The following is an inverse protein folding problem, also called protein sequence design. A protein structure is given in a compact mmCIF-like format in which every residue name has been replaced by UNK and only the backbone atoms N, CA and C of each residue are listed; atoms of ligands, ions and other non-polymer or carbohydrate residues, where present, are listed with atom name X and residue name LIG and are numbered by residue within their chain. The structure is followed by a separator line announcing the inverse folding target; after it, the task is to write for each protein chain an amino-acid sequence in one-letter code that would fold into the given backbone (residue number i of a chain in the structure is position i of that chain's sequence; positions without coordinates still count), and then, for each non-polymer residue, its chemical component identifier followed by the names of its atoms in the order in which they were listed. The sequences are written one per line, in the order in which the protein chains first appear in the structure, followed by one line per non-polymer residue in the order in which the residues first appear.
data_IF_246035410724
#
_entry.id   IF_246035410724
#
_cell.length_a   1.000
_cell.length_b   1.000
_cell.length_c   1.000
_cell.angle_alpha   90.00
_cell.angle_beta   90.00
_cell.angle_gamma   90.00
#
_symmetry.space_group_name_H-M   'P 1'
#
loop_
_entity.id
_entity.type
_entity.pdbx_description
1 polymer ?
#
# COMPACT_ATOMS: atom_id res chain seq x y z
N UNK A 1 -21.00 9.80 -18.43
CA UNK A 1 -21.63 8.78 -19.15
C UNK A 1 -19.75 7.68 -18.66
N UNK A 2 -20.47 6.54 -18.57
CA UNK A 2 -19.17 5.21 -18.36
C UNK A 2 -18.95 4.99 -19.61
N UNK A 3 -17.60 4.81 -19.67
CA UNK A 3 -16.58 5.52 -21.02
C UNK A 3 -16.42 3.46 -21.62
N UNK A 4 -16.05 2.37 -20.39
CA UNK A 4 -15.60 1.43 -20.84
C UNK A 4 -15.96 0.15 -19.68
N UNK A 5 -15.73 -1.00 -19.67
CA UNK A 5 -16.27 -2.28 -18.21
C UNK A 5 -14.99 -2.87 -18.93
N UNK A 6 -14.34 -3.35 -17.60
CA UNK A 6 -13.26 -4.69 -17.94
C UNK A 6 -13.81 -5.28 -16.48
N UNK A 7 -14.14 -6.29 -17.78
CA UNK A 7 -14.56 -7.51 -16.78
C UNK A 7 -13.61 -8.59 -16.56
N UNK A 8 -12.66 -8.43 -15.65
CA UNK A 8 -11.65 -9.03 -14.81
C UNK A 8 -11.35 -8.77 -13.57
N UNK A 9 -10.25 -9.20 -12.92
CA UNK A 9 -9.67 -8.50 -11.84
C UNK A 9 -8.44 -7.94 -12.21
N UNK A 10 -8.75 -6.41 -12.17
CA UNK A 10 -7.77 -5.60 -12.59
C UNK A 10 -6.97 -5.42 -11.41
N UNK A 11 -6.19 -3.93 -12.12
CA UNK A 11 -5.17 -3.67 -10.96
C UNK A 11 -5.41 -3.07 -9.63
N UNK A 12 -6.58 -2.19 -9.37
CA UNK A 12 -7.72 -2.01 -8.52
C UNK A 12 -8.52 -3.17 -7.38
N UNK A 13 -8.45 -4.69 -8.00
CA UNK A 13 -9.01 -5.52 -6.86
C UNK A 13 -7.88 -5.66 -5.83
N UNK A 14 -6.61 -6.28 -6.10
CA UNK A 14 -5.80 -6.60 -5.04
C UNK A 14 -5.69 -5.68 -3.80
N UNK A 15 -5.80 -3.51 -4.28
CA UNK A 15 -5.66 -3.02 -3.31
C UNK A 15 -6.60 -3.35 -2.18
N UNK A 16 -8.43 -3.23 -3.02
CA UNK A 16 -9.21 -2.92 -2.47
C UNK A 16 -9.46 -4.47 -1.79
N UNK A 17 -9.22 -5.60 -2.06
CA UNK A 17 -8.99 -6.47 -1.10
C UNK A 17 -7.99 -6.80 -0.28
N UNK A 18 -6.79 -6.24 -0.32
CA UNK A 18 -6.08 -5.60 1.13
C UNK A 18 -6.84 -4.46 2.17
N UNK A 19 -7.21 -3.89 1.85
CA UNK A 19 -7.78 -2.70 2.63
C UNK A 19 -9.06 -3.80 2.98
N UNK A 20 -10.19 -4.69 2.78
CA UNK A 20 -11.05 -5.54 3.02
C UNK A 20 -10.42 -6.62 4.12
N UNK A 21 -9.39 -7.03 3.59
CA UNK A 21 -8.91 -8.48 4.43
C UNK A 21 -8.06 -8.23 5.95
N UNK A 22 -7.04 -6.56 5.96
CA UNK A 22 -6.31 -6.21 6.55
C UNK A 22 -7.29 -6.04 7.80
N UNK A 23 -8.37 -5.01 7.48
CA UNK A 23 -8.97 -4.44 8.26
C UNK A 23 -10.95 -5.09 8.84
N UNK A 24 -11.01 -5.98 7.98
CA UNK A 24 -12.08 -6.75 8.32
C UNK A 24 -13.27 -5.67 7.98
N UNK A 25 -13.22 -4.60 7.17
CA UNK A 25 -13.62 -3.72 6.64
C UNK A 25 -15.14 -3.77 5.28
N UNK A 26 -15.54 -2.44 5.28
CA UNK A 26 -16.89 -3.07 3.93
C UNK A 26 -16.49 -1.21 3.18
N UNK A 27 -17.39 -1.41 2.23
CA UNK A 27 -17.72 -0.55 1.47
C UNK A 27 -19.49 0.24 1.87
N UNK A 28 -19.68 1.24 2.69
CA UNK A 28 -20.98 1.97 2.97
C UNK A 28 -21.26 2.58 1.46
N UNK A 29 -22.09 2.33 1.03
CA UNK A 29 -22.66 2.92 0.04
C UNK A 29 -23.46 4.57 0.37
N UNK A 30 -24.19 4.01 1.36
CA UNK A 30 -24.78 5.50 1.59
C UNK A 30 -24.13 6.27 2.11
N UNK A 31 -22.51 6.16 2.75
CA UNK A 31 -21.79 7.00 2.96
C UNK A 31 -20.83 7.74 2.21
N UNK A 32 -20.55 6.85 1.21
CA UNK A 32 -19.33 6.63 0.38
C UNK A 32 -18.13 6.62 0.66
N UNK A 33 -17.87 5.97 2.18
CA UNK A 33 -17.02 5.76 2.69
C UNK A 33 -16.38 4.04 2.82
N UNK A 34 -15.28 3.79 3.25
CA UNK A 34 -14.83 2.83 3.39
C UNK A 34 -14.78 2.45 4.72
N UNK A 35 -15.28 1.27 5.56
CA UNK A 35 -15.71 1.84 7.25
C UNK A 35 -15.04 0.24 7.67
N UNK A 36 -14.35 0.10 8.85
CA UNK A 36 -13.92 -1.17 9.71
C UNK A 36 -14.89 -1.03 10.28
N UNK A 37 -15.05 -2.92 11.04
CA UNK A 37 -16.39 -3.15 11.79
C UNK A 37 -16.97 -1.96 12.96
N UNK A 38 -15.72 -1.41 13.47
CA UNK A 38 -16.04 -0.54 14.25
C UNK A 38 -16.90 0.79 13.96
N UNK A 39 -16.83 1.23 12.50
CA UNK A 39 -17.51 1.97 11.84
C UNK A 39 -16.16 3.46 11.86
N UNK A 40 -15.13 3.21 11.96
CA UNK A 40 -14.05 4.08 11.80
C UNK A 40 -13.62 3.94 9.93
N UNK A 41 -13.12 5.18 9.29
CA UNK A 41 -13.40 5.12 8.47
C UNK A 41 -11.70 5.08 7.80
N UNK A 42 -11.29 4.73 6.27
CA UNK A 42 -10.12 4.02 6.20
C UNK A 42 -9.86 5.01 4.43
N UNK A 43 -8.96 5.33 4.13
CA UNK A 43 -8.83 5.39 3.12
C UNK A 43 -7.55 4.85 2.69
N UNK A 44 -6.89 4.07 1.52
CA UNK A 44 -5.98 3.81 0.45
C UNK A 44 -4.98 4.16 -0.72
N UNK A 45 -4.08 4.67 -0.43
CA UNK A 45 -3.10 4.66 -1.68
C UNK A 45 -2.35 3.47 -2.13
N UNK A 46 -2.20 3.58 -3.05
CA UNK A 46 -1.69 2.57 -3.86
C UNK A 46 -1.14 2.10 -5.44
N UNK A 47 0.18 1.94 -5.43
CA UNK A 47 0.53 1.51 -6.57
C UNK A 47 0.76 0.15 -7.12
N UNK A 48 1.28 -0.40 -8.08
CA UNK A 48 1.71 -1.83 -8.52
C UNK A 48 2.71 -1.39 -9.48
N UNK A 49 3.32 -0.29 -9.57
CA UNK A 49 4.16 0.02 -10.46
C UNK A 49 5.34 1.18 -10.09
N UNK A 50 5.81 1.11 -8.62
CA UNK A 50 6.39 1.59 -8.15
C UNK A 50 7.70 0.55 -8.82
N UNK A 51 8.51 2.08 -9.56
CA UNK A 51 10.30 1.57 -9.83
C UNK A 51 11.20 2.15 -9.94
N UNK A 52 11.80 1.51 -9.17
CA UNK A 52 13.13 2.36 -9.35
C UNK A 52 14.66 1.81 -9.91
N UNK A 53 15.66 1.64 -10.52
CA UNK A 53 16.79 1.07 -10.73
C UNK A 53 17.62 0.42 -9.42
N UNK A 54 17.68 1.88 -8.22
CA UNK A 54 18.46 1.51 -7.15
C UNK A 54 17.60 0.47 -6.36
N UNK A 55 15.94 0.35 -6.56
CA UNK A 55 15.66 -0.40 -5.64
C UNK A 55 15.61 -2.15 -6.04
N UNK A 56 16.65 -2.72 -7.23
CA UNK A 56 17.33 -3.61 -7.29
C UNK A 56 18.22 -4.36 -6.42
N UNK A 57 19.33 -3.46 -5.39
CA UNK A 57 19.91 -3.54 -4.68
C UNK A 57 19.17 -4.07 -3.34
N UNK A 58 17.81 -3.67 -2.79
CA UNK A 58 17.49 -3.99 -1.83
C UNK A 58 16.91 -5.88 -2.27
N UNK A 59 16.93 -6.55 -1.02
CA UNK A 59 16.25 -7.51 -0.98
C UNK A 59 15.05 -7.98 -0.29
N UNK A 60 14.19 -8.74 -0.55
CA UNK A 60 12.59 -9.55 0.33
C UNK A 60 12.79 -8.43 1.93
N UNK A 61 13.78 -8.84 2.82
CA UNK A 61 14.14 -8.76 3.76
C UNK A 61 13.96 -6.99 4.24
N UNK A 62 14.74 -6.71 3.46
CA UNK A 62 15.09 -5.22 3.54
C UNK A 62 13.83 -4.34 3.79
N UNK A 63 13.05 -4.68 2.82
CA UNK A 63 11.60 -4.21 2.60
C UNK A 63 10.77 -4.37 3.94
N UNK A 64 11.02 -5.50 4.80
CA UNK A 64 10.28 -5.61 5.83
C UNK A 64 11.08 -4.45 6.87
N UNK A 65 12.31 -5.14 7.23
CA UNK A 65 13.24 -4.26 8.35
C UNK A 65 12.64 -2.90 8.17
N UNK A 66 13.08 -1.88 6.70
CA UNK A 66 12.71 -0.09 6.69
C UNK A 66 11.36 -0.22 6.85
N UNK A 67 10.11 -0.80 6.69
CA UNK A 67 9.13 -0.35 7.38
C UNK A 67 9.27 -0.40 8.51
N UNK A 68 9.38 -1.33 9.28
CA UNK A 68 9.52 -1.89 10.67
C UNK A 68 10.45 -0.36 11.45
N UNK A 69 11.38 -0.55 11.24
CA UNK A 69 12.54 0.88 11.88
C UNK A 69 11.61 2.43 11.67
N UNK A 70 10.96 1.87 10.26
CA UNK A 70 10.52 3.60 10.54
C UNK A 70 8.99 3.97 11.34
N UNK A 71 8.74 2.62 11.79
CA UNK A 71 7.10 2.94 11.78
C UNK A 71 5.89 2.76 10.98
N UNK A 72 6.25 2.23 9.90
CA UNK A 72 5.55 2.43 8.30
C UNK A 72 4.52 1.09 8.56
N UNK A 73 5.21 -0.03 8.87
CA UNK A 73 4.23 -1.47 8.44
C UNK A 73 3.08 -1.11 8.74
N UNK A 74 2.40 -1.92 8.57
CA UNK A 74 1.02 -2.23 9.10
C UNK A 74 0.72 -2.37 10.14
N UNK A 75 0.00 -1.58 11.30
CA UNK A 75 -0.46 -1.80 12.94
C UNK A 75 -1.85 -2.44 12.79
N UNK A 76 -1.93 -3.78 13.01
CA UNK A 76 -3.41 -4.51 13.36
C UNK A 76 -3.93 -3.89 13.90
N UNK A 77 -3.60 -3.16 15.49
CA UNK A 77 -4.88 -2.72 16.26
C UNK A 77 -5.34 -1.05 16.23
N UNK A 78 -4.35 -0.79 15.01
CA UNK A 78 -4.35 0.54 14.20
C UNK A 78 -5.39 0.87 13.01
N UNK A 79 -5.32 -0.49 12.19
CA UNK A 79 -5.68 -0.70 11.09
C UNK A 79 -5.26 0.32 10.09
N UNK A 80 -3.84 0.72 10.12
CA UNK A 80 -2.99 1.46 9.29
C UNK A 80 -1.53 1.19 9.18
N UNK A 81 -1.33 1.57 8.23
CA UNK A 81 0.29 1.61 7.79
C UNK A 81 0.45 0.59 6.06
N UNK A 82 1.46 0.36 6.21
CA UNK A 82 1.94 -0.08 4.76
C UNK A 82 1.85 -1.39 4.75
N UNK A 83 2.18 -2.30 3.49
CA UNK A 83 2.09 -3.39 2.70
C UNK A 83 2.48 -3.35 1.42
N UNK A 84 3.66 -4.38 1.20
CA UNK A 84 3.68 -4.28 0.06
C UNK A 84 3.42 -5.37 -1.02
N UNK A 85 3.31 -5.74 -1.89
CA UNK A 85 2.90 -6.75 -3.08
C UNK A 85 4.53 -6.78 -4.45
N UNK A 86 3.85 -8.05 -5.03
CA UNK A 86 4.80 -7.67 -6.18
C UNK A 86 6.25 -7.80 -5.84
N UNK A 87 6.61 -8.21 -4.51
CA UNK A 87 8.00 -8.43 -3.98
C UNK A 87 8.99 -9.49 -4.73
N UNK A 88 8.53 -9.89 -5.48
CA UNK A 88 8.98 -11.03 -6.33
C UNK A 88 10.07 -10.45 -7.64
N UNK A 89 9.15 -9.16 -8.22
CA UNK A 89 9.57 -8.32 -9.24
C UNK A 89 10.81 -7.40 -8.93
N UNK A 90 10.74 -7.22 -7.53
CA UNK A 90 12.10 -5.91 -6.99
C UNK A 90 13.34 -6.22 -7.21
N UNK A 91 14.04 -7.80 -7.59
CA UNK A 91 15.35 -7.90 -8.01
C UNK A 91 15.95 -8.26 -9.31
N UNK A 92 14.94 -8.12 -10.22
CA UNK A 92 14.70 -8.14 -11.78
C UNK A 92 14.46 -7.12 -12.33
N UNK A 93 13.63 -6.16 -11.45
CA UNK A 93 12.89 -4.91 -12.45
C UNK A 93 12.68 -3.67 -11.32
N UNK A 94 13.55 -3.82 -10.15
CA UNK A 94 13.62 -3.06 -9.54
C UNK A 94 11.82 -2.28 -9.20
N UNK A 95 11.37 -3.44 -8.92
CA UNK A 95 9.24 -2.87 -9.24
C UNK A 95 9.44 -3.76 -8.04
N UNK A 96 7.85 -2.60 -7.37
CA UNK A 96 7.12 -3.31 -6.24
C UNK A 96 5.87 -2.64 -6.44
N UNK A 97 5.16 -3.37 -5.67
CA UNK A 97 3.94 -2.65 -5.35
C UNK A 97 3.44 -2.60 -3.92
N UNK A 98 2.69 -1.51 -3.58
CA UNK A 98 2.75 -0.87 -2.19
C UNK A 98 1.30 -0.54 -2.16
N UNK A 99 0.33 -0.44 -1.04
CA UNK A 99 -0.98 0.01 0.12
C UNK A 99 -0.72 0.29 1.08
N UNK A 100 -0.99 1.49 0.81
CA UNK A 100 -0.52 2.04 1.90
C UNK A 100 -1.83 2.72 2.20
N UNK A 101 -2.41 2.36 3.94
CA UNK A 101 -3.65 2.38 4.42
C UNK A 101 -3.56 3.40 5.55
N UNK A 102 -4.38 4.33 5.34
CA UNK A 102 -4.59 5.38 6.31
C UNK A 102 -6.44 5.63 7.51
N UNK A 103 -6.54 6.36 8.18
CA UNK A 103 -7.49 6.56 8.90
C UNK A 103 -8.55 7.47 7.42
N UNK A 104 -7.76 8.73 6.67
CA UNK A 104 -8.37 9.14 6.05
C UNK A 104 -6.88 9.46 4.72
N UNK A 105 -7.51 10.28 3.59
CA UNK A 105 -6.66 10.03 2.12
C UNK A 105 -5.54 10.89 2.64
N UNK A 106 -5.29 11.71 3.15
CA UNK A 106 -4.33 12.61 3.67
C UNK A 106 -3.35 11.54 4.73
N UNK A 107 -3.57 10.90 5.46
CA UNK A 107 -2.76 9.90 6.21
C UNK A 107 -2.25 9.26 5.22
N UNK A 108 -3.35 8.14 4.42
CA UNK A 108 -2.56 7.35 3.55
C UNK A 108 -1.95 7.85 2.08
N UNK A 109 -1.46 9.41 1.54
CA UNK A 109 -0.80 9.71 1.57
C UNK A 109 0.24 10.00 1.71
N UNK A 110 0.21 10.47 3.21
CA UNK A 110 1.78 10.50 3.96
C UNK A 110 2.24 9.48 3.84
N UNK A 111 1.82 7.89 4.48
CA UNK A 111 2.05 7.08 4.52
C UNK A 111 2.93 6.49 3.39
N UNK A 112 1.94 6.29 2.12
CA UNK A 112 2.86 6.23 0.84
C UNK A 112 4.27 6.87 0.77
N UNK A 113 3.98 8.50 0.52
CA UNK A 113 5.45 9.84 0.22
C UNK A 113 6.11 9.58 1.07
N UNK A 114 6.38 8.85 2.72
CA UNK A 114 7.13 8.66 3.32
C UNK A 114 7.87 7.14 3.54
N UNK A 115 6.88 6.32 2.91
CA UNK A 115 7.47 4.76 2.80
C UNK A 115 8.38 5.22 1.27
N UNK A 116 7.77 5.62 0.01
CA UNK A 116 8.81 5.77 -0.95
C UNK A 116 9.97 6.96 -0.68
N UNK A 117 10.17 7.97 -0.36
CA UNK A 117 11.08 8.62 0.30
C UNK A 117 12.48 7.51 0.86
N UNK A 118 11.72 6.70 2.44
CA UNK A 118 12.66 5.98 2.75
C UNK A 118 12.88 4.61 1.81
N UNK A 119 12.54 4.15 0.90
CA UNK A 119 12.73 3.20 0.18
C UNK A 119 13.86 3.48 -0.71
N UNK A 120 13.95 4.90 -1.48
CA UNK A 120 14.86 5.87 -2.28
C UNK A 120 16.18 6.02 -1.28
N UNK A 121 15.90 6.59 -0.49
CA UNK A 121 17.65 7.25 1.01
C UNK A 121 18.10 5.55 0.98
N UNK A 122 17.32 4.62 1.29
CA UNK A 122 18.06 3.08 1.88
C UNK A 122 18.57 2.45 0.48
N UNK A 123 17.47 2.37 -0.64
CA UNK A 123 18.57 1.92 -1.36
C UNK A 123 19.55 2.72 -2.53
N UNK A 124 19.97 4.09 -2.06
CA UNK A 124 21.10 4.74 -2.28
C UNK A 124 22.17 4.51 -1.11
N UNK A 125 21.67 3.75 0.13
CA UNK A 125 22.88 3.81 0.85
C UNK A 125 24.13 2.58 0.35
N UNK A 126 25.55 3.04 0.62
CA UNK A 126 27.00 2.02 -0.10
C UNK A 126 26.59 0.83 0.98
#
# INVERSE_FOLDING_TARGET
YAIEINLRKGGTTLPYQMLQFLTAGHYDEAAGEFLTPLGQPRSYVASDNLVRESFRRLVPEDLIDILVEHGLHFDNTRQTGVVFNLIGALAEFGKLGLVAIGCDRAEAQRLFDDTVAVLEREAERD
#
